data_IF_195613812846
#
_entry.id   IF_195613812846
#
_cell.length_a   1.000
_cell.length_b   1.000
_cell.length_c   1.000
_cell.angle_alpha   90.00
_cell.angle_beta   90.00
_cell.angle_gamma   90.00
#
_symmetry.space_group_name_H-M   'P 1'
#
loop_
_entity.id
_entity.type
_entity.pdbx_description
1 polymer ?
#
# COMPACT_ATOMS: atom_id res chain seq x y z
N UNK A 1 -23.65 56.86 7.65
CA UNK A 1 -24.36 55.51 7.07
C UNK A 1 -23.73 54.27 8.09
N UNK A 2 -24.78 53.90 8.83
CA UNK A 2 -25.17 52.72 8.69
C UNK A 2 -24.79 51.26 9.16
N UNK A 3 -24.63 51.27 10.54
CA UNK A 3 -25.41 49.92 11.47
C UNK A 3 -24.88 48.87 10.85
N UNK A 4 -23.96 47.96 11.29
CA UNK A 4 -23.91 46.50 11.59
C UNK A 4 -24.61 45.97 12.91
N UNK A 5 -25.52 44.88 12.14
CA UNK A 5 -26.61 43.98 12.90
C UNK A 5 -26.57 42.69 11.62
N UNK A 6 -26.11 41.84 12.27
CA UNK A 6 -27.02 40.50 12.63
C UNK A 6 -26.07 39.54 13.39
N UNK A 7 -26.15 38.78 14.00
CA UNK A 7 -26.23 37.51 14.68
C UNK A 7 -26.27 36.34 13.82
N UNK A 8 -26.13 35.55 13.89
CA UNK A 8 -26.81 34.26 12.85
C UNK A 8 -26.73 32.88 14.29
N UNK A 9 -27.48 32.51 14.96
CA UNK A 9 -27.42 31.58 15.69
C UNK A 9 -27.03 29.90 15.87
N UNK A 10 -26.51 29.67 16.57
CA UNK A 10 -25.91 28.20 16.73
C UNK A 10 -27.30 27.31 17.08
N UNK A 11 -27.13 26.61 16.30
CA UNK A 11 -28.56 25.27 16.39
C UNK A 11 -27.84 24.10 16.64
N UNK A 12 -27.86 23.55 18.49
CA UNK A 12 -27.78 22.55 19.00
C UNK A 12 -28.59 21.20 18.48
N UNK A 13 -28.10 20.64 17.44
CA UNK A 13 -28.71 19.09 16.96
C UNK A 13 -27.98 17.36 18.41
N UNK A 14 -29.17 17.72 18.99
CA UNK A 14 -29.38 16.18 20.03
C UNK A 14 -29.51 14.95 18.93
N UNK A 15 -28.61 14.39 18.82
CA UNK A 15 -29.08 12.97 18.48
C UNK A 15 -28.25 12.27 19.40
N UNK A 16 -29.82 11.64 19.74
CA UNK A 16 -30.16 10.75 20.76
C UNK A 16 -29.24 9.13 20.34
N UNK A 17 -28.71 8.41 20.50
CA UNK A 17 -27.62 7.63 20.32
C UNK A 17 -29.09 6.55 21.02
N UNK A 18 -29.85 5.66 20.19
CA UNK A 18 -30.18 4.61 21.04
C UNK A 18 -29.42 3.17 21.14
N UNK A 19 -28.73 2.54 21.60
CA UNK A 19 -28.00 1.49 21.67
C UNK A 19 -28.90 0.41 21.97
N UNK A 20 -28.92 -0.32 21.21
CA UNK A 20 -29.66 -1.45 20.74
C UNK A 20 -28.91 -2.62 20.98
N UNK A 21 -28.43 -3.20 21.67
CA UNK A 21 -27.83 -4.04 21.90
C UNK A 21 -28.29 -5.94 21.88
N UNK A 22 -28.39 -6.40 20.77
CA UNK A 22 -29.14 -7.83 21.07
C UNK A 22 -28.17 -8.93 21.83
N UNK A 23 -28.37 -9.81 22.47
CA UNK A 23 -28.61 -10.64 23.29
C UNK A 23 -26.91 -11.62 22.37
N UNK A 24 -26.49 -12.54 23.00
CA UNK A 24 -25.04 -12.74 22.21
C UNK A 24 -25.77 -14.76 22.13
N UNK A 25 -25.77 -15.45 21.26
CA UNK A 25 -26.24 -16.58 20.84
C UNK A 25 -25.36 -17.67 22.11
N UNK A 26 -25.55 -18.18 22.87
CA UNK A 26 -24.26 -19.35 23.59
C UNK A 26 -24.06 -20.30 22.12
N UNK A 27 -22.99 -20.23 22.10
CA UNK A 27 -22.16 -21.57 21.78
C UNK A 27 -22.07 -22.91 22.22
N UNK A 28 -22.55 -24.05 21.36
CA UNK A 28 -22.62 -25.26 22.25
C UNK A 28 -20.67 -25.85 21.87
N UNK A 29 -20.93 -26.31 23.32
CA UNK A 29 -19.16 -27.16 22.82
C UNK A 29 -19.03 -27.68 21.76
N UNK A 30 -18.27 -27.93 21.06
CA UNK A 30 -18.29 -28.94 19.67
C UNK A 30 -17.16 -30.41 20.56
N UNK A 31 -16.88 -31.29 20.41
CA UNK A 31 -16.78 -32.33 20.63
C UNK A 31 -15.27 -32.67 20.17
N UNK A 32 -14.40 -33.12 20.82
CA UNK A 32 -12.98 -33.16 20.62
C UNK A 32 -13.23 -34.67 19.59
N UNK A 33 -13.27 -34.35 18.64
CA UNK A 33 -12.63 -35.93 17.28
C UNK A 33 -10.91 -36.01 17.33
N UNK A 34 -10.93 -37.33 17.96
CA UNK A 34 -9.47 -37.99 17.68
C UNK A 34 -9.21 -38.26 16.19
N UNK A 35 -8.39 -38.12 15.17
CA UNK A 35 -7.48 -38.54 14.46
C UNK A 35 -6.48 -39.39 15.16
N UNK A 36 -7.35 -40.78 15.19
CA UNK A 36 -5.75 -41.66 15.01
C UNK A 36 -5.45 -41.77 13.77
N UNK A 37 -4.52 -41.93 13.02
CA UNK A 37 -3.95 -42.76 11.78
C UNK A 37 -2.74 -43.03 11.61
N UNK A 38 -2.33 -43.89 11.27
CA UNK A 38 -0.74 -44.47 11.66
C UNK A 38 -0.10 -44.08 10.15
N UNK A 39 0.79 -43.33 10.68
CA UNK A 39 2.10 -43.11 9.41
C UNK A 39 3.07 -44.51 9.37
N UNK A 40 3.18 -45.11 8.33
CA UNK A 40 3.89 -46.19 8.06
C UNK A 40 5.12 -45.38 7.18
N UNK A 41 6.38 -46.20 7.15
CA UNK A 41 7.28 -45.45 6.09
C UNK A 41 7.45 -46.90 5.44
N UNK A 42 7.14 -46.75 4.12
CA UNK A 42 7.51 -46.90 2.87
C UNK A 42 7.87 -46.53 1.52
N UNK A 43 8.30 -45.95 0.31
CA UNK A 43 9.66 -46.75 0.51
C UNK A 43 10.46 -45.30 -0.30
N UNK A 44 11.63 -45.88 -0.71
CA UNK A 44 12.66 -45.61 -1.24
C UNK A 44 12.47 -45.78 -3.07
N UNK A 45 12.00 -44.90 -3.77
CA UNK A 45 12.09 -45.20 -5.02
C UNK A 45 12.91 -44.35 -6.27
N UNK A 46 14.47 -44.66 -6.41
CA UNK A 46 15.33 -44.07 -6.97
C UNK A 46 14.56 -44.49 -8.69
N UNK A 47 14.37 -43.06 -9.24
CA UNK A 47 14.02 -43.30 -10.83
C UNK A 47 14.87 -42.06 -11.49
N UNK A 48 16.43 -43.06 -11.93
CA UNK A 48 16.89 -42.17 -13.25
C UNK A 48 16.45 -42.17 -14.70
N UNK A 49 16.28 -41.19 -15.41
CA UNK A 49 16.54 -40.93 -16.89
C UNK A 49 16.06 -39.31 -16.75
N UNK A 50 16.76 -39.00 -17.65
CA UNK A 50 17.43 -38.56 -19.16
C UNK A 50 16.21 -38.52 -20.14
N UNK A 51 16.19 -37.23 -20.38
CA UNK A 51 16.60 -36.84 -21.79
C UNK A 51 16.04 -35.38 -22.50
N UNK A 52 17.20 -34.64 -22.59
CA UNK A 52 17.48 -33.75 -22.62
C UNK A 52 17.07 -32.97 -24.25
N UNK A 53 15.78 -32.51 -24.54
CA UNK A 53 15.13 -31.98 -25.47
C UNK A 53 15.36 -30.75 -25.46
N UNK A 54 16.72 -30.17 -26.62
CA UNK A 54 17.15 -29.14 -26.57
C UNK A 54 16.51 -28.20 -27.82
N UNK A 55 15.05 -27.74 -27.10
CA UNK A 55 14.67 -26.54 -27.53
C UNK A 55 15.54 -25.40 -27.89
N UNK A 56 15.27 -25.02 -29.22
CA UNK A 56 15.99 -23.95 -29.98
C UNK A 56 15.26 -23.11 -29.44
N UNK A 57 15.77 -21.68 -28.81
CA UNK A 57 14.95 -20.79 -28.03
C UNK A 57 14.05 -19.71 -29.59
N UNK A 58 12.85 -20.05 -29.41
CA UNK A 58 12.49 -19.17 -30.91
C UNK A 58 12.70 -17.62 -30.03
N UNK A 59 13.04 -16.37 -31.03
CA UNK A 59 12.77 -15.41 -30.78
C UNK A 59 11.72 -14.62 -31.40
N UNK A 60 11.09 -15.09 -29.61
CA UNK A 60 9.66 -14.00 -29.88
C UNK A 60 10.08 -12.90 -30.31
N UNK A 61 9.20 -12.85 -31.46
CA UNK A 61 8.55 -11.32 -31.47
C UNK A 61 8.25 -10.02 -31.02
N UNK A 62 8.79 -8.93 -31.56
CA UNK A 62 8.96 -7.82 -31.74
C UNK A 62 7.99 -6.95 -30.83
N UNK A 63 8.55 -6.97 -29.41
CA UNK A 63 8.25 -5.74 -28.17
C UNK A 63 8.34 -4.77 -28.98
N UNK A 64 7.18 -4.13 -29.67
CA UNK A 64 6.85 -2.89 -30.14
C UNK A 64 6.39 -1.81 -28.77
N UNK A 65 7.36 -1.64 -28.08
CA UNK A 65 7.38 -0.73 -27.33
C UNK A 65 6.94 0.60 -27.54
N UNK A 66 5.48 0.47 -27.34
CA UNK A 66 4.53 1.61 -27.17
C UNK A 66 5.11 2.48 -26.27
N UNK A 67 6.05 3.23 -26.84
CA UNK A 67 6.56 4.85 -25.39
C UNK A 67 5.60 5.97 -25.09
N UNK A 68 5.06 4.79 -23.83
CA UNK A 68 3.48 5.51 -23.34
C UNK A 68 4.61 6.74 -22.99
N UNK A 69 3.81 8.26 -23.09
CA UNK A 69 4.32 9.53 -22.74
C UNK A 69 4.63 9.51 -21.22
N UNK A 70 6.10 9.42 -21.09
CA UNK A 70 6.55 10.41 -19.81
C UNK A 70 5.97 11.23 -18.98
N UNK A 71 6.10 11.96 -19.32
CA UNK A 71 5.33 13.52 -19.28
C UNK A 71 3.76 13.76 -19.64
N UNK A 72 2.63 13.73 -19.22
CA UNK A 72 1.17 14.10 -19.70
C UNK A 72 0.68 15.40 -18.37
N UNK A 73 0.64 16.83 -18.91
CA UNK A 73 -0.35 17.86 -18.29
C UNK A 73 0.43 18.04 -16.64
N UNK A 74 1.99 17.94 -16.81
CA UNK A 74 2.47 18.30 -15.19
C UNK A 74 2.92 17.21 -13.95
N UNK A 75 2.16 16.13 -14.63
CA UNK A 75 2.20 14.54 -14.39
C UNK A 75 3.29 13.85 -14.70
N UNK A 76 4.12 13.76 -13.99
CA UNK A 76 5.57 12.69 -14.00
C UNK A 76 5.34 11.28 -13.65
N UNK A 77 5.76 10.14 -14.70
CA UNK A 77 5.08 8.65 -14.44
C UNK A 77 6.32 8.10 -13.89
N UNK A 78 5.99 7.07 -12.83
CA UNK A 78 6.25 6.87 -12.16
C UNK A 78 6.64 4.91 -12.18
N UNK A 79 7.71 4.70 -12.02
CA UNK A 79 7.89 3.21 -11.75
C UNK A 79 8.20 2.37 -10.26
N UNK A 80 7.36 1.47 -9.72
CA UNK A 80 7.52 1.10 -8.76
C UNK A 80 9.40 0.26 -8.38
N UNK A 81 10.66 0.89 -7.70
CA UNK A 81 11.54 -0.02 -7.50
C UNK A 81 11.42 -1.03 -6.29
N UNK A 82 10.57 -0.87 -5.20
CA UNK A 82 10.59 -1.97 -4.44
C UNK A 82 10.40 -1.22 -3.05
N UNK A 83 10.27 -2.24 -1.76
CA UNK A 83 9.86 -2.02 -0.37
C UNK A 83 11.54 -2.07 -0.04
N UNK A 84 11.26 -1.01 1.31
CA UNK A 84 12.28 -1.17 2.14
C UNK A 84 11.85 -1.30 3.18
N UNK A 85 12.15 -2.44 3.92
CA UNK A 85 11.68 -2.78 5.68
C UNK A 85 12.48 -2.38 6.29
N UNK A 86 11.86 -1.96 7.06
CA UNK A 86 12.62 -0.59 8.49
C UNK A 86 12.90 -1.82 9.57
N UNK A 87 13.75 -1.45 10.30
CA UNK A 87 14.13 -2.29 11.57
C UNK A 87 12.87 -2.08 12.55
N UNK A 88 12.80 -2.43 13.96
CA UNK A 88 11.71 -2.15 14.96
C UNK A 88 11.12 -0.95 15.21
N UNK A 89 12.00 -0.13 15.09
CA UNK A 89 11.66 1.44 15.60
C UNK A 89 11.33 2.19 14.02
N UNK A 90 11.84 1.48 12.76
CA UNK A 90 11.91 2.57 11.16
C UNK A 90 10.92 1.95 10.47
N UNK A 91 10.25 3.02 9.89
CA UNK A 91 8.84 3.01 8.91
C UNK A 91 9.52 2.42 8.16
N UNK A 92 8.69 1.33 7.36
CA UNK A 92 8.92 0.82 6.14
C UNK A 92 8.38 1.75 5.03
N UNK A 93 9.30 2.23 4.09
CA UNK A 93 8.80 2.99 2.74
C UNK A 93 9.21 1.84 1.33
N UNK A 94 7.85 1.94 0.90
CA UNK A 94 7.94 1.68 -0.68
C UNK A 94 8.07 2.81 -1.73
N UNK A 95 9.13 2.62 -2.55
CA UNK A 95 10.23 3.29 -3.46
C UNK A 95 9.71 3.49 -4.71
N UNK A 96 8.99 4.44 -5.62
CA UNK A 96 9.26 5.07 -6.58
C UNK A 96 10.35 5.60 -7.04
N UNK A 97 10.22 5.36 -8.84
CA UNK A 97 11.56 6.69 -9.40
C UNK A 97 10.40 6.52 -10.22
N UNK A 98 11.11 8.19 -10.77
CA UNK A 98 10.69 8.98 -11.87
C UNK A 98 10.94 8.03 -13.35
N UNK A 99 10.64 7.72 -13.87
CA UNK A 99 10.84 6.87 -15.51
C UNK A 99 12.04 7.71 -16.16
N UNK A 100 12.42 8.94 -16.00
CA UNK A 100 13.45 9.29 -16.80
C UNK A 100 14.25 10.58 -16.18
N UNK A 101 14.64 9.91 -14.55
CA UNK A 101 15.01 10.94 -13.89
C UNK A 101 15.96 10.04 -12.56
N UNK A 102 16.75 10.57 -12.24
CA UNK A 102 17.10 9.72 -10.76
C UNK A 102 15.99 10.02 -9.42
N UNK A 103 15.18 10.96 -9.36
CA UNK A 103 14.42 11.50 -8.67
C UNK A 103 13.75 10.33 -8.04
N UNK A 104 13.56 10.16 -6.78
CA UNK A 104 12.63 9.02 -6.13
C UNK A 104 11.38 9.64 -5.63
N UNK A 105 10.26 9.14 -5.08
CA UNK A 105 9.50 9.51 -4.40
C UNK A 105 9.01 8.31 -3.45
N UNK A 106 9.75 8.61 -2.01
CA UNK A 106 9.19 7.38 -0.84
C UNK A 106 8.02 8.01 -0.66
N UNK A 107 7.37 6.31 -0.32
CA UNK A 107 5.98 6.58 0.36
C UNK A 107 6.13 5.41 1.37
N UNK A 108 5.67 6.29 2.70
CA UNK A 108 6.00 5.55 4.11
C UNK A 108 4.36 4.71 4.38
N UNK A 109 5.30 3.76 4.48
CA UNK A 109 4.03 2.70 4.67
C UNK A 109 4.08 2.15 6.13
N UNK A 110 2.27 1.85 6.60
CA UNK A 110 2.03 1.63 7.99
C UNK A 110 2.55 0.01 8.08
N UNK A 111 3.24 -0.52 8.93
CA UNK A 111 3.51 -2.29 9.14
C UNK A 111 2.93 -3.00 8.70
N UNK A 112 1.52 -3.04 8.43
CA UNK A 112 0.78 -4.17 7.99
C UNK A 112 1.01 -3.85 6.35
N UNK A 113 0.70 -2.76 6.07
CA UNK A 113 0.88 -2.63 4.24
C UNK A 113 2.32 -3.41 3.73
N UNK A 114 3.43 -2.64 4.63
CA UNK A 114 4.54 -3.02 4.17
C UNK A 114 4.69 -4.78 4.03
N UNK A 115 4.08 -5.00 4.83
CA UNK A 115 3.98 -6.86 5.33
C UNK A 115 3.64 -7.12 4.06
N UNK A 116 2.18 -6.74 3.74
CA UNK A 116 1.90 -7.19 2.24
C UNK A 116 2.69 -6.52 0.98
N UNK A 117 3.31 -5.72 1.09
CA UNK A 117 3.76 -4.93 0.08
C UNK A 117 5.33 -5.93 -0.32
N UNK A 118 6.08 -6.21 1.04
CA UNK A 118 6.89 -6.78 1.02
C UNK A 118 6.62 -8.63 0.65
N UNK A 119 5.54 -9.35 0.55
CA UNK A 119 5.21 -10.65 0.42
C UNK A 119 4.67 -10.79 -0.98
N UNK A 120 4.47 -9.34 -1.99
CA UNK A 120 3.83 -9.50 -3.45
C UNK A 120 5.77 -9.21 -4.07
N UNK A 121 6.39 -8.72 -3.09
CA UNK A 121 7.53 -8.55 -4.17
C UNK A 121 8.38 -10.05 -4.14
N UNK A 122 7.84 -11.17 -3.27
CA UNK A 122 8.52 -11.92 -2.95
C UNK A 122 7.82 -13.48 -4.05
N UNK A 123 8.29 -13.92 -5.59
CA UNK A 123 8.04 -15.02 -5.71
C UNK A 123 7.34 -16.33 -5.36
N UNK A 124 8.32 -16.33 -4.26
CA UNK A 124 7.97 -17.88 -3.99
C UNK A 124 6.78 -17.83 -2.56
N UNK A 125 5.80 -16.43 -2.41
CA UNK A 125 5.01 -16.35 -1.38
C UNK A 125 3.88 -16.42 -2.41
N UNK A 126 2.70 -17.74 -2.13
CA UNK A 126 1.28 -17.79 -2.73
C UNK A 126 0.96 -17.37 -2.01
N UNK A 127 0.11 -16.42 -2.36
CA UNK A 127 -1.47 -15.91 -1.56
C UNK A 127 -1.27 -14.68 -0.34
N UNK A 128 -1.40 -13.08 -0.95
CA UNK A 128 -2.04 -12.74 0.30
C UNK A 128 -3.31 -12.07 -0.30
N UNK A 129 -3.65 -11.47 0.63
CA UNK A 129 -5.46 -11.10 1.40
C UNK A 129 -5.69 -9.58 -0.33
N UNK A 130 -4.67 -9.10 -0.48
CA UNK A 130 -4.80 -8.17 -1.81
C UNK A 130 -4.62 -9.07 -3.13
N UNK A 131 -4.22 -10.16 -3.19
CA UNK A 131 -4.08 -10.73 -4.49
C UNK A 131 -5.63 -11.69 -4.53
N UNK A 132 -6.20 -12.52 -3.09
CA UNK A 132 -7.07 -12.66 -3.37
C UNK A 132 -8.42 -11.46 -3.73
N UNK A 133 -8.38 -10.41 -2.70
CA UNK A 133 -9.35 -9.05 -3.05
C UNK A 133 -9.30 -8.81 -4.47
N UNK A 134 -8.08 -8.54 -5.61
CA UNK A 134 -8.01 -8.35 -6.50
C UNK A 134 -8.89 -9.54 -7.73
N UNK A 135 -8.69 -10.66 -7.20
CA UNK A 135 -8.95 -12.06 -8.14
C UNK A 135 -11.02 -11.86 -8.18
N UNK A 136 -11.24 -11.87 -6.74
CA UNK A 136 -12.98 -11.28 -6.19
C UNK A 136 -13.01 -9.25 -7.51
N UNK A 137 -12.26 -8.77 -7.44
CA UNK A 137 -12.98 -7.82 -8.32
C UNK A 137 -12.56 -7.76 -9.37
N UNK A 138 -11.68 -8.60 -10.17
CA UNK A 138 -11.96 -8.48 -11.19
C UNK A 138 -13.24 -9.80 -12.03
N UNK A 139 -13.61 -11.20 -10.96
CA UNK A 139 -14.96 -11.41 -11.12
C UNK A 139 -16.03 -10.56 -11.33
N UNK A 140 -15.93 -9.52 -10.57
CA UNK A 140 -17.13 -8.44 -10.83
C UNK A 140 -16.73 -7.44 -11.69
N UNK A 141 -15.90 -7.42 -12.84
CA UNK A 141 -15.23 -6.57 -13.72
C UNK A 141 -14.88 -5.25 -13.15
N UNK A 142 -14.09 -5.07 -12.30
CA UNK A 142 -13.94 -4.12 -11.11
C UNK A 142 -12.49 -4.19 -11.96
N UNK A 143 -11.36 -3.09 -12.37
CA UNK A 143 -10.17 -2.75 -12.46
C UNK A 143 -9.63 -1.69 -12.37
N UNK A 144 -8.52 -1.57 -11.86
CA UNK A 144 -7.73 -0.66 -11.15
C UNK A 144 -6.83 -0.37 -12.66
N UNK A 145 -6.17 1.12 -13.44
CA UNK A 145 -5.84 1.37 -14.30
C UNK A 145 -4.60 2.42 -13.94
N UNK A 146 -4.59 3.45 -13.22
CA UNK A 146 -4.13 4.33 -12.99
C UNK A 146 -3.96 4.85 -11.37
N UNK A 147 -2.87 5.34 -10.74
CA UNK A 147 -2.64 5.68 -9.66
C UNK A 147 -2.07 7.01 -9.69
N UNK A 148 -2.35 8.63 -9.08
CA UNK A 148 -1.73 9.57 -9.52
C UNK A 148 -1.78 9.99 -7.74
N UNK A 149 -0.90 10.75 -7.28
CA UNK A 149 -0.14 11.06 -6.13
C UNK A 149 -0.54 12.51 -6.61
N UNK A 150 -2.04 13.08 -5.56
CA UNK A 150 -2.29 14.39 -5.97
C UNK A 150 -2.26 15.33 -4.97
N UNK A 151 -1.70 14.75 -3.60
CA UNK A 151 -1.44 15.89 -2.21
C UNK A 151 -0.75 15.24 -1.45
N UNK A 152 0.57 16.37 -1.10
CA UNK A 152 1.01 16.25 0.41
C UNK A 152 -0.19 16.91 1.29
N UNK A 153 -0.41 16.74 2.62
CA UNK A 153 -1.08 17.21 3.28
C UNK A 153 -0.46 16.85 5.01
N UNK A 154 -0.11 17.70 5.50
CA UNK A 154 0.26 17.24 7.13
C UNK A 154 1.30 16.18 7.09
N UNK A 155 2.26 16.20 6.05
CA UNK A 155 3.73 14.70 6.17
C UNK A 155 2.63 13.61 5.43
N UNK A 156 1.10 13.77 5.24
CA UNK A 156 0.64 12.11 4.52
C UNK A 156 0.09 12.66 3.57
N UNK A 157 0.71 11.48 2.96
CA UNK A 157 0.13 11.46 0.16
C UNK A 157 -1.08 11.08 0.57
N UNK A 158 -1.56 11.45 -0.65
CA UNK A 158 -3.20 10.85 -0.86
C UNK A 158 -2.99 11.31 -2.23
N UNK A 159 -3.83 9.63 -2.59
CA UNK A 159 -3.14 9.37 -4.09
C UNK A 159 -5.00 9.50 -4.57
N UNK A 160 -5.17 9.40 -5.66
CA UNK A 160 -6.12 9.43 -6.91
C UNK A 160 -5.91 7.89 -7.62
N UNK A 161 -7.48 7.30 -7.35
CA UNK A 161 -7.10 6.01 -8.09
C UNK A 161 -8.75 5.91 -9.10
N UNK A 162 -7.75 5.63 -10.72
CA UNK A 162 -8.84 5.22 -11.53
C UNK A 162 -9.46 4.37 -11.30
N UNK A 163 -10.98 3.54 -10.94
CA UNK A 163 -11.09 2.82 -11.32
C UNK A 163 -12.46 2.54 -12.37
N UNK A 164 -12.46 1.96 -12.97
CA UNK A 164 -13.32 1.13 -14.18
C UNK A 164 -14.30 0.05 -13.20
N UNK A 165 -15.93 0.40 -13.80
CA UNK A 165 -16.66 -1.11 -13.77
C UNK A 165 -17.45 -1.01 -15.04
N UNK A 166 -17.55 -1.88 -15.53
CA UNK A 166 -18.43 -1.98 -16.39
C UNK A 166 -18.00 -1.00 -17.86
N UNK A 167 -19.56 -0.26 -18.01
CA UNK A 167 -18.63 1.21 -18.88
C UNK A 167 -18.56 2.53 -17.93
N UNK A 168 -18.25 2.46 -16.91
CA UNK A 168 -18.13 3.69 -15.73
C UNK A 168 -16.51 3.82 -15.22
N UNK A 169 -16.78 4.78 -15.05
CA UNK A 169 -15.13 5.12 -14.83
C UNK A 169 -15.33 5.93 -13.32
N UNK A 170 -14.42 5.41 -12.18
CA UNK A 170 -14.73 7.14 -11.14
C UNK A 170 -13.38 6.63 -10.19
N UNK A 171 -13.20 8.18 -9.73
CA UNK A 171 -11.69 8.51 -9.25
C UNK A 171 -12.10 8.14 -8.00
N UNK A 172 -11.27 7.98 -7.23
CA UNK A 172 -11.36 6.61 -5.64
C UNK A 172 -10.21 7.98 -4.62
N UNK A 173 -10.21 8.51 -3.88
CA UNK A 173 -8.87 9.29 -2.83
C UNK A 173 -9.14 8.41 -1.72
N UNK A 174 -7.51 7.96 -1.73
CA UNK A 174 -7.26 7.21 -0.65
C UNK A 174 -5.86 8.02 -0.21
N UNK A 175 -5.22 7.54 1.18
CA UNK A 175 -4.30 7.94 1.80
C UNK A 175 -3.05 6.97 1.39
N UNK A 176 -2.16 7.22 0.87
CA UNK A 176 -1.22 6.15 0.30
C UNK A 176 -0.33 5.51 1.20
N UNK A 177 -0.15 5.66 2.00
CA UNK A 177 0.15 4.49 3.68
C UNK A 177 -0.77 3.34 3.86
N UNK A 178 -1.78 3.53 3.49
CA UNK A 178 -2.88 2.63 4.11
C UNK A 178 -3.43 1.60 2.43
N UNK A 179 -2.98 1.71 1.15
CA UNK A 179 -3.84 1.80 0.17
C UNK A 179 -2.71 1.06 -0.99
N UNK A 180 -1.35 1.61 -0.38
CA UNK A 180 -0.72 1.53 -1.95
C UNK A 180 -0.42 -0.53 -1.85
N UNK A 181 -0.35 -0.89 -0.58
CA UNK A 181 0.01 -2.54 -0.95
C UNK A 181 -1.37 -3.05 -1.53
N UNK A 182 -1.90 -3.03 -0.84
CA UNK A 182 -3.63 -3.15 -2.42
C UNK A 182 -3.23 -3.02 -3.99
N UNK A 183 -2.82 -1.10 -4.14
CA UNK A 183 -3.48 -0.70 -5.58
C UNK A 183 -2.02 -1.23 -5.82
N UNK A 184 -0.92 -2.01 -5.46
CA UNK A 184 -0.08 -2.29 -6.32
C UNK A 184 0.18 -3.65 -6.68
N UNK A 185 -1.11 -4.52 -6.41
CA UNK A 185 -1.61 -5.94 -6.85
C UNK A 185 -2.41 -5.58 -8.34
N UNK A 186 -2.93 -4.61 -8.93
CA UNK A 186 -3.15 -4.54 -10.14
C UNK A 186 -2.27 -3.97 -11.03
N UNK A 187 -1.28 -4.10 -10.79
CA UNK A 187 -0.04 -3.25 -11.52
C UNK A 187 -0.37 -1.91 -12.39
N UNK A 188 -1.20 -0.69 -11.55
CA UNK A 188 -1.38 0.65 -12.24
C UNK A 188 -0.26 1.16 -13.09
N UNK A 189 -0.59 2.17 -13.62
CA UNK A 189 -0.01 3.01 -14.09
C UNK A 189 -0.06 4.48 -13.17
N UNK A 190 1.42 4.96 -12.62
CA UNK A 190 1.96 5.30 -11.47
C UNK A 190 2.32 6.99 -11.91
N UNK A 191 1.71 7.95 -11.58
CA UNK A 191 2.02 9.35 -11.62
C UNK A 191 2.46 9.99 -10.38
N UNK A 192 3.31 11.02 -10.28
CA UNK A 192 2.89 12.32 -9.63
C UNK A 192 3.06 13.32 -10.19
N UNK A 193 2.37 14.38 -9.09
CA UNK A 193 2.63 15.90 -9.92
C UNK A 193 3.91 16.54 -8.85
N UNK A 194 4.50 17.40 -10.29
CA UNK A 194 6.07 17.80 -9.79
C UNK A 194 5.87 18.73 -8.24
N UNK A 195 4.92 19.25 -8.07
CA UNK A 195 4.56 19.67 -6.58
C UNK A 195 4.87 18.75 -5.65
N UNK A 196 4.35 17.40 -5.36
CA UNK A 196 3.80 16.77 -4.89
C UNK A 196 5.60 16.06 -4.42
N UNK A 197 6.04 15.84 -5.67
CA UNK A 197 7.86 15.08 -5.93
C UNK A 197 8.66 16.04 -4.42
N UNK A 198 8.79 17.47 -5.22
CA UNK A 198 9.63 18.45 -4.79
C UNK A 198 9.41 18.52 -2.78
N UNK A 199 7.80 18.23 -2.62
CA UNK A 199 7.52 18.70 -1.26
C UNK A 199 7.55 17.53 -0.31
N UNK A 200 7.76 16.33 -1.10
CA UNK A 200 7.96 14.95 -0.46
C UNK A 200 9.56 15.06 -0.04
N UNK A 201 10.27 15.72 -1.07
CA UNK A 201 12.09 15.80 -0.89
C UNK A 201 12.41 16.91 0.20
N UNK A 202 11.90 17.64 0.61
CA UNK A 202 11.93 19.01 1.18
C UNK A 202 11.26 17.77 2.36
N UNK A 203 10.36 17.27 2.89
CA UNK A 203 10.06 16.64 4.28
C UNK A 203 10.89 15.44 4.64
N UNK A 204 11.66 15.08 3.60
CA UNK A 204 12.37 14.12 3.69
C UNK A 204 14.16 14.30 4.03
N UNK A 205 13.80 15.83 3.63
CA UNK A 205 15.73 16.39 4.47
C UNK A 205 15.04 16.59 6.12
N UNK A 206 14.32 17.35 5.95
CA UNK A 206 13.64 17.99 7.41
C UNK A 206 13.70 16.70 8.21
N UNK A 207 13.21 15.66 7.98
CA UNK A 207 13.05 14.38 9.18
C UNK A 207 14.64 14.12 9.38
N UNK A 208 15.12 13.82 8.45
CA UNK A 208 16.57 13.38 8.63
C UNK A 208 17.27 14.02 9.83
N UNK A 209 17.56 15.32 9.20
CA UNK A 209 17.94 16.65 10.32
C UNK A 209 17.16 16.60 11.87
N UNK A 210 16.20 15.83 11.90
CA UNK A 210 15.56 16.03 13.35
C UNK A 210 16.09 14.92 13.68
N UNK A 211 16.29 13.66 13.48
CA UNK A 211 16.75 12.56 13.69
C UNK A 211 18.10 12.23 13.81
N UNK A 212 19.01 13.36 13.62
CA UNK A 212 20.10 13.15 13.67
C UNK A 212 21.05 14.49 14.80
N UNK A 213 19.99 14.96 15.73
CA UNK A 213 19.91 16.08 17.02
C UNK A 213 20.24 14.95 18.00
N UNK A 214 21.35 14.34 18.51
CA UNK A 214 21.51 13.50 19.41
C UNK A 214 21.70 14.10 20.82
N UNK A 215 21.37 15.46 20.91
CA UNK A 215 21.75 16.17 22.68
C UNK A 215 20.10 16.39 22.83
N UNK A 216 19.35 16.29 22.22
CA UNK A 216 17.57 16.62 22.83
C UNK A 216 17.16 15.02 23.86
N UNK A 217 17.79 13.88 23.06
CA UNK A 217 17.93 12.66 24.02
C UNK A 217 18.56 12.13 25.03
N UNK A 218 19.63 13.02 25.10
CA UNK A 218 20.73 13.02 26.11
C UNK A 218 20.01 13.94 27.57
N UNK A 219 19.29 14.58 26.98
CA UNK A 219 18.72 16.10 28.27
C UNK A 219 17.53 15.71 28.50
N UNK A 220 16.52 14.80 27.92
CA UNK A 220 15.73 13.98 28.39
C UNK A 220 15.80 12.81 29.12
N UNK A 221 17.03 12.02 29.44
CA UNK A 221 17.69 10.82 29.71
C UNK A 221 18.14 11.72 30.90
N UNK A 222 18.36 12.34 31.25
CA UNK A 222 19.25 13.57 32.37
C UNK A 222 17.88 13.58 33.09
N UNK A 223 16.97 14.44 32.37
CA UNK A 223 15.95 14.70 33.63
C UNK A 223 14.40 13.65 34.43
N UNK A 224 15.26 12.36 33.97
CA UNK A 224 14.27 11.54 34.67
C UNK A 224 12.84 11.36 34.32
N UNK A 225 12.17 11.82 33.64
CA UNK A 225 10.79 12.36 33.53
C UNK A 225 10.23 11.21 32.84
N UNK A 226 9.92 10.00 33.28
CA UNK A 226 9.24 8.36 33.17
C UNK A 226 7.27 9.42 33.48
N UNK A 227 6.64 9.50 32.34
CA UNK A 227 5.65 10.19 32.62
C UNK A 227 4.71 8.46 31.88
N UNK A 228 4.37 7.27 32.71
CA UNK A 228 3.94 6.68 32.76
C UNK A 228 2.21 7.05 32.30
#
# INVERSE_FOLDING_TARGET
>A
MTKTKKAKSRTEVKTKLQSNVKPTRKVKPVSKAKPKDKWSPQSKDLRKSKTSAKRKPQKSVLEEKLETPIKVDGWLKLREQGVVLGNANQRSILLFRVCDDERVLPVWLNPAEALLAAWRANPDRTGSSHKLSREILEDVNVKISECRFSSLQAGSQFIDVLVHRRAKSYWMKARAEESMSFVCEFNPTFWVKESVLKMSQEVEVSMREFHSMPELNEERRRQGRWLF
#
